data_IF_631294900017
#
_entry.id   IF_631294900017
#
_cell.length_a   1.000
_cell.length_b   1.000
_cell.length_c   1.000
_cell.angle_alpha   90.00
_cell.angle_beta   90.00
_cell.angle_gamma   90.00
#
_symmetry.space_group_name_H-M   'P 1'
#
loop_
_entity.id
_entity.type
_entity.pdbx_description
1 polymer ?
#
# COMPACT_ATOMS: atom_id res chain seq x y z
N UNK A 1 2.19 53.67 23.25
CA UNK A 1 2.98 52.42 23.44
C UNK A 1 2.98 51.68 21.96
N UNK A 2 4.21 51.80 21.03
CA UNK A 2 4.12 51.49 20.01
C UNK A 2 4.75 49.78 20.33
N UNK A 3 3.81 48.51 20.02
CA UNK A 3 4.19 47.63 20.03
C UNK A 3 5.10 46.64 18.73
N UNK A 4 6.14 46.34 18.97
CA UNK A 4 7.08 45.87 17.84
C UNK A 4 6.79 44.48 17.79
N UNK A 5 5.85 44.46 16.41
CA UNK A 5 5.82 43.38 15.95
C UNK A 5 7.15 42.33 15.22
N UNK A 6 7.70 41.25 16.02
CA UNK A 6 9.04 40.91 15.95
C UNK A 6 8.50 39.27 14.88
N UNK A 7 9.09 39.56 13.62
CA UNK A 7 8.58 38.69 12.22
C UNK A 7 9.59 37.37 12.52
N UNK A 8 9.44 36.13 13.13
CA UNK A 8 10.58 35.36 13.18
C UNK A 8 10.56 34.58 11.29
N UNK A 9 11.41 35.20 10.84
CA UNK A 9 12.05 34.33 9.60
C UNK A 9 12.01 32.79 10.18
N UNK A 10 11.16 31.95 10.15
CA UNK A 10 11.42 30.27 10.37
C UNK A 10 11.89 30.14 8.91
N UNK A 11 13.40 30.00 9.32
CA UNK A 11 13.97 28.81 8.09
C UNK A 11 13.29 27.54 7.48
N UNK A 12 12.98 27.15 6.51
CA UNK A 12 11.95 25.98 6.03
C UNK A 12 13.12 25.47 5.20
N UNK A 13 13.86 24.08 5.81
CA UNK A 13 14.86 23.68 5.37
C UNK A 13 13.84 22.64 4.67
N UNK A 14 14.16 22.09 3.34
CA UNK A 14 13.40 21.14 2.27
C UNK A 14 13.95 19.75 3.53
N UNK A 15 12.98 19.13 3.94
CA UNK A 15 13.48 17.50 3.64
C UNK A 15 13.09 17.30 2.52
N UNK A 16 13.99 16.40 2.06
CA UNK A 16 14.24 15.76 1.03
C UNK A 16 13.63 14.32 1.58
N UNK A 17 12.53 14.04 1.18
CA UNK A 17 12.32 12.34 1.88
C UNK A 17 12.40 11.95 0.80
N UNK A 18 13.43 11.09 0.52
CA UNK A 18 13.70 9.62 0.13
C UNK A 18 12.89 8.95 -0.11
N UNK A 19 11.86 8.50 -1.00
CA UNK A 19 10.68 7.82 -0.87
C UNK A 19 11.44 6.06 -0.80
N UNK A 20 11.57 5.62 -0.12
CA UNK A 20 12.00 3.61 -0.02
C UNK A 20 11.23 3.37 -1.22
N UNK A 21 12.17 2.30 -2.31
CA UNK A 21 11.33 1.83 -3.27
C UNK A 21 10.25 0.74 -2.67
N UNK A 22 9.45 0.91 -3.62
CA UNK A 22 8.13 -0.18 -2.91
C UNK A 22 8.61 -1.43 -2.90
N UNK A 23 7.94 -2.62 -2.41
CA UNK A 23 8.17 -4.04 -2.86
C UNK A 23 7.46 -4.33 -3.46
N UNK A 24 7.96 -5.59 -4.28
CA UNK A 24 7.28 -6.04 -5.65
C UNK A 24 6.91 -7.08 -5.42
N UNK A 25 5.51 -7.50 -5.80
CA UNK A 25 5.23 -9.05 -5.38
C UNK A 25 4.46 -9.50 -6.54
N UNK A 26 4.05 -10.75 -6.93
CA UNK A 26 3.39 -11.01 -8.28
C UNK A 26 1.68 -11.45 -7.46
N UNK A 27 0.98 -10.75 -7.97
CA UNK A 27 -0.95 -10.47 -7.70
C UNK A 27 -1.47 -10.90 -8.63
N UNK A 28 -2.79 -11.16 -7.95
CA UNK A 28 -4.02 -11.23 -9.07
C UNK A 28 -4.43 -10.20 -9.75
N UNK A 29 -5.28 -10.65 -10.85
CA UNK A 29 -5.45 -9.86 -12.33
C UNK A 29 -6.27 -9.04 -11.73
N UNK A 30 -7.54 -9.38 -11.30
CA UNK A 30 -9.09 -8.73 -10.65
C UNK A 30 -9.01 -7.77 -9.40
N UNK A 31 -8.02 -8.23 -8.83
CA UNK A 31 -7.96 -7.80 -7.05
C UNK A 31 -9.02 -8.62 -6.09
N UNK A 32 -8.96 -8.58 -4.87
CA UNK A 32 -9.44 -9.22 -3.98
C UNK A 32 -10.17 -8.05 -2.97
N UNK A 33 -11.16 -8.86 -2.10
CA UNK A 33 -11.75 -8.39 -0.96
C UNK A 33 -11.19 -8.38 0.47
N UNK A 34 -10.95 -6.67 0.20
CA UNK A 34 -10.21 -6.55 1.37
C UNK A 34 -11.26 -5.25 2.63
N UNK A 35 -10.55 -5.50 3.45
CA UNK A 35 -11.06 -4.66 4.60
C UNK A 35 -11.34 -3.07 4.65
N UNK A 36 -11.05 -2.76 3.21
CA UNK A 36 -11.19 -1.59 3.05
C UNK A 36 -10.53 0.09 3.30
N UNK A 37 -9.64 -0.89 3.52
CA UNK A 37 -8.18 0.65 4.24
C UNK A 37 -7.59 0.85 3.18
N UNK A 38 -7.08 -0.09 2.19
CA UNK A 38 -6.28 0.21 1.21
C UNK A 38 -7.01 1.02 0.02
N UNK A 39 -8.43 0.69 0.13
CA UNK A 39 -9.41 2.10 -0.86
C UNK A 39 -9.45 2.92 -0.37
N UNK A 40 -9.61 3.49 0.99
CA UNK A 40 -9.33 4.64 2.14
C UNK A 40 -7.98 5.38 1.68
N UNK A 41 -6.95 4.70 1.52
CA UNK A 41 -5.67 4.51 0.94
C UNK A 41 -5.83 5.39 -0.45
N UNK A 42 -6.52 4.88 -1.45
CA UNK A 42 -6.59 5.52 -2.74
C UNK A 42 -5.63 4.25 -3.28
N UNK A 43 -5.70 3.27 -2.97
CA UNK A 43 -4.91 2.24 -3.77
C UNK A 43 -5.69 1.13 -3.75
N UNK A 44 -5.37 -0.16 -4.31
CA UNK A 44 -6.78 -1.40 -4.65
C UNK A 44 -5.98 -2.42 -3.51
N UNK A 45 -7.07 -3.07 -2.94
CA UNK A 45 -6.77 -4.87 -2.14
C UNK A 45 -6.36 -5.40 -3.57
N UNK A 46 -4.97 -6.36 -3.09
CA UNK A 46 -4.56 -7.53 -4.14
C UNK A 46 -4.61 -9.09 -3.48
N UNK A 47 -4.53 -9.72 -3.82
CA UNK A 47 -4.18 -11.19 -3.63
C UNK A 47 -2.93 -11.26 -3.86
N UNK A 48 -1.65 -11.36 -3.32
CA UNK A 48 0.05 -11.59 -3.70
C UNK A 48 0.60 -12.45 -3.37
N UNK A 49 1.45 -12.38 -3.65
CA UNK A 49 2.72 -13.63 -3.56
C UNK A 49 4.20 -13.92 -4.36
N UNK A 50 4.86 -14.41 -3.71
CA UNK A 50 6.29 -14.21 -4.06
C UNK A 50 6.85 -14.88 -5.34
N UNK A 51 5.86 -15.79 -5.83
CA UNK A 51 6.13 -16.61 -7.00
C UNK A 51 5.27 -16.59 -7.94
N UNK A 52 5.91 -16.48 -9.30
CA UNK A 52 4.60 -16.03 -10.47
C UNK A 52 4.06 -17.65 -10.56
N UNK A 53 2.56 -17.83 -10.32
CA UNK A 53 2.41 -19.32 -10.32
C UNK A 53 0.63 -19.14 -10.24
N UNK A 54 0.07 -19.85 -10.53
CA UNK A 54 -1.31 -20.16 -10.83
C UNK A 54 -2.13 -18.46 -11.35
N UNK A 55 -3.31 -17.89 -10.22
CA UNK A 55 -3.50 -16.79 -10.38
C UNK A 55 -2.74 -15.55 -10.58
N UNK A 56 -1.41 -15.31 -10.06
CA UNK A 56 -0.50 -14.41 -9.42
C UNK A 56 0.23 -14.11 -11.01
N UNK A 57 -0.29 -13.76 -11.52
CA UNK A 57 0.03 -13.09 -13.09
C UNK A 57 0.78 -11.96 -13.44
N UNK A 58 0.13 -10.67 -12.26
CA UNK A 58 0.60 -9.56 -12.46
C UNK A 58 1.50 -8.99 -11.54
N UNK A 59 2.82 -8.14 -11.91
CA UNK A 59 3.80 -8.18 -10.72
C UNK A 59 3.52 -6.84 -10.29
N UNK A 60 2.95 -6.08 -9.38
CA UNK A 60 2.62 -5.15 -8.68
C UNK A 60 3.51 -4.51 -7.62
N UNK A 61 3.94 -3.35 -7.52
CA UNK A 61 3.83 -2.57 -6.01
C UNK A 61 3.44 -2.53 -5.48
N UNK A 62 3.84 -2.99 -4.20
CA UNK A 62 3.10 -2.93 -3.03
C UNK A 62 3.25 -1.75 -1.86
N UNK A 63 2.18 -1.08 -1.89
CA UNK A 63 2.26 0.24 -0.92
C UNK A 63 2.07 -0.63 0.49
N UNK A 64 1.29 -1.64 0.50
CA UNK A 64 1.56 -1.89 1.85
C UNK A 64 1.19 -3.69 2.09
N UNK A 65 1.93 -4.71 2.82
CA UNK A 65 2.47 -6.08 2.67
C UNK A 65 1.28 -6.35 4.03
N UNK A 66 0.58 -5.65 4.69
CA UNK A 66 0.09 -6.33 5.83
C UNK A 66 -1.49 -5.67 6.00
N UNK A 67 -2.10 -5.59 3.97
CA UNK A 67 -3.47 -5.49 4.29
C UNK A 67 -4.35 -6.53 5.19
N UNK A 68 -5.70 -6.29 5.02
CA UNK A 68 -6.49 -7.52 5.72
C UNK A 68 -7.69 -7.68 4.78
N UNK A 69 -8.42 -8.79 4.97
CA UNK A 69 -9.31 -9.59 4.21
C UNK A 69 -10.51 -9.11 4.82
N UNK A 70 -11.90 -9.11 4.53
CA UNK A 70 -13.05 -8.52 5.30
C UNK A 70 -12.93 -9.32 6.32
N UNK A 71 -12.47 -10.21 6.96
CA UNK A 71 -12.50 -11.31 8.33
C UNK A 71 -11.08 -10.90 8.97
N UNK A 72 -10.49 -9.77 8.61
CA UNK A 72 -9.10 -9.21 9.38
C UNK A 72 -8.15 -10.31 9.53
N UNK A 73 -8.30 -11.09 8.52
CA UNK A 73 -7.12 -12.04 8.14
C UNK A 73 -6.14 -11.50 7.12
N UNK A 74 -5.27 -11.83 7.01
CA UNK A 74 -3.67 -11.56 6.06
C UNK A 74 -3.80 -12.33 4.61
N UNK A 75 -4.49 -13.50 4.82
CA UNK A 75 -4.47 -14.69 4.30
C UNK A 75 -5.76 -14.08 2.72
N UNK A 76 -5.44 -14.49 1.85
CA UNK A 76 -6.54 -14.63 0.47
C UNK A 76 -6.22 -15.87 -0.22
N UNK A 77 -7.14 -16.88 -0.25
CA UNK A 77 -7.59 -18.05 -1.11
C UNK A 77 -8.42 -18.36 -2.27
N UNK A 78 -7.55 -18.82 -3.18
CA UNK A 78 -8.64 -18.84 -4.50
C UNK A 78 -8.94 -20.26 -4.99
N UNK A 79 -9.26 -20.86 -3.71
CA UNK A 79 -9.46 -22.15 -3.69
C UNK A 79 -8.19 -23.17 -4.21
N UNK A 80 -6.97 -22.91 -4.51
CA UNK A 80 -6.16 -23.75 -4.87
C UNK A 80 -4.55 -23.15 -4.65
N UNK A 81 -4.62 -21.67 -4.54
CA UNK A 81 -3.93 -20.87 -3.95
C UNK A 81 -3.53 -19.88 -2.82
N UNK A 82 -2.84 -19.95 -2.19
CA UNK A 82 -2.99 -19.09 -1.16
C UNK A 82 -2.15 -17.96 -1.08
N UNK A 83 -2.36 -16.62 -0.92
CA UNK A 83 -1.24 -15.78 -0.85
C UNK A 83 -1.50 -14.61 0.21
N UNK A 84 -0.88 -13.89 -0.29
CA UNK A 84 -1.29 -12.74 1.37
C UNK A 84 -1.79 -11.55 0.76
N UNK A 85 -2.62 -10.80 1.08
CA UNK A 85 -3.60 -9.47 1.27
C UNK A 85 -2.93 -8.24 1.39
N UNK A 86 -2.63 -7.85 0.08
CA UNK A 86 -1.75 -6.95 0.58
C UNK A 86 -2.27 -5.15 -0.31
N UNK A 87 -2.15 -4.27 -0.01
CA UNK A 87 -2.70 -2.86 -1.00
C UNK A 87 -1.53 -2.86 -2.37
N UNK A 88 -2.21 -2.36 -3.30
CA UNK A 88 -1.00 -1.93 -4.68
C UNK A 88 -1.62 -1.16 -5.19
N UNK A 89 -0.80 -0.13 -5.98
CA UNK A 89 -1.90 0.40 -7.41
C UNK A 89 -2.45 -0.32 -8.52
N UNK A 90 -3.16 -0.22 -8.79
CA UNK A 90 -4.18 -0.45 -9.71
C UNK A 90 -3.67 -1.30 -11.18
#
# INVERSE_FOLDING_TARGET
MRSTTLMLLGVFAPFTFAAKPLPKHWCNTKGTAGDGSCEKAGVHTYCCTDLNTGPFTVYREVTNEYALNPQKGRYCDDGQYTGFVMCAKP
#
